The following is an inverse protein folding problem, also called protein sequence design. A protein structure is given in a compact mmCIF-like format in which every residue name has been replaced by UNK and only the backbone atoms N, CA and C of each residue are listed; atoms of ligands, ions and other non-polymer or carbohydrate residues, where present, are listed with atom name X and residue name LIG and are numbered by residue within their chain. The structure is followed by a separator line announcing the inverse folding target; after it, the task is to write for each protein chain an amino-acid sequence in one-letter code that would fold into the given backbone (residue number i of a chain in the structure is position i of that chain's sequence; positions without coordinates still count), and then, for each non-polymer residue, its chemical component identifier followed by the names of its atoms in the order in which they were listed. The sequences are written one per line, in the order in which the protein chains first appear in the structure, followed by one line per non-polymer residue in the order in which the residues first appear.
data_IF_151837305547
#
_entry.id   IF_151837305547
#
_cell.length_a   1.000
_cell.length_b   1.000
_cell.length_c   1.000
_cell.angle_alpha   90.00
_cell.angle_beta   90.00
_cell.angle_gamma   90.00
#
_symmetry.space_group_name_H-M   'P 1'
#
loop_
_entity.id
_entity.type
_entity.pdbx_description
1 polymer ?
#
# COMPACT_ATOMS: atom_id res chain seq x y z
N UNK A 1 10.00 -12.04 -9.20
CA UNK A 1 9.69 -10.69 -8.59
C UNK A 1 11.04 -10.23 -8.69
N UNK A 2 11.75 -9.43 -9.34
CA UNK A 2 13.10 -8.93 -8.97
C UNK A 2 13.76 -8.17 -7.89
N UNK A 3 14.04 -9.02 -7.15
CA UNK A 3 13.96 -8.19 -5.85
C UNK A 3 15.48 -6.84 -6.27
N UNK A 4 14.63 -5.77 -4.79
CA UNK A 4 15.28 -4.00 -5.30
C UNK A 4 16.54 -4.69 -4.53
N UNK A 5 17.96 -4.11 -5.05
CA UNK A 5 19.26 -4.31 -5.10
C UNK A 5 19.67 -3.79 -3.85
N UNK A 6 18.87 -2.81 -2.90
CA UNK A 6 19.33 -2.53 -1.91
C UNK A 6 18.55 -2.56 -0.68
N UNK A 7 19.06 -3.59 -0.25
CA UNK A 7 18.96 -3.80 1.98
C UNK A 7 19.35 -3.46 2.54
N UNK A 8 19.37 -1.71 2.70
CA UNK A 8 19.42 -0.69 3.76
C UNK A 8 18.26 0.52 3.65
N UNK A 9 17.41 0.39 2.70
CA UNK A 9 16.38 1.41 2.26
C UNK A 9 15.11 0.67 3.08
N UNK A 10 14.13 1.15 3.81
CA UNK A 10 12.72 0.43 4.60
C UNK A 10 12.04 0.75 3.32
N UNK A 11 11.99 1.77 2.78
CA UNK A 11 10.99 1.85 1.59
C UNK A 11 11.02 0.75 0.34
N UNK A 12 12.32 0.19 0.14
CA UNK A 12 12.12 -1.02 -0.57
C UNK A 12 11.52 -2.23 0.16
N UNK A 13 12.48 -2.26 1.55
CA UNK A 13 11.88 -3.43 2.57
C UNK A 13 10.48 -3.50 2.59
N UNK A 14 9.64 -2.04 2.39
CA UNK A 14 8.67 -2.07 2.62
C UNK A 14 7.65 -2.59 1.58
N UNK A 15 8.07 -1.80 0.62
CA UNK A 15 7.49 -2.38 -0.81
C UNK A 15 7.54 -3.80 -1.29
N UNK A 16 8.76 -4.04 -0.93
CA UNK A 16 9.27 -5.93 -1.19
C UNK A 16 8.29 -6.67 -0.17
N UNK A 17 7.77 -6.18 1.12
CA UNK A 17 7.13 -6.56 2.23
C UNK A 17 5.63 -7.24 2.09
N UNK A 18 5.47 -6.14 0.88
CA UNK A 18 3.88 -6.23 0.88
C UNK A 18 3.78 -7.18 -0.38
N UNK A 19 4.44 -7.58 -0.93
CA UNK A 19 4.35 -9.18 -1.78
C UNK A 19 4.02 -10.11 -0.88
N UNK A 20 3.29 -11.43 -1.81
CA UNK A 20 3.18 -12.64 -1.46
C UNK A 20 4.67 -13.50 -2.03
N UNK A 21 4.95 -14.57 -1.50
CA UNK A 21 6.32 -15.47 -1.72
C UNK A 21 7.76 -14.40 -1.22
N UNK A 22 7.61 -13.52 -0.53
CA UNK A 22 8.76 -13.45 0.63
C UNK A 22 9.23 -14.49 1.57
N UNK A 23 10.19 -14.47 1.81
CA UNK A 23 10.68 -15.38 3.02
C UNK A 23 9.32 -15.08 3.98
N UNK A 24 8.87 -15.67 5.28
CA UNK A 24 8.45 -15.48 6.33
C UNK A 24 9.25 -14.74 7.65
N UNK A 25 8.66 -13.44 8.06
CA UNK A 25 8.27 -12.55 8.65
C UNK A 25 9.08 -11.77 7.76
N UNK A 26 9.33 -11.54 6.58
CA UNK A 26 9.56 -10.35 5.91
C UNK A 26 8.24 -10.20 4.94
N UNK A 27 7.58 -10.67 4.82
CA UNK A 27 6.39 -10.15 4.13
C UNK A 27 4.90 -10.30 5.14
N UNK A 28 4.12 -8.69 4.79
CA UNK A 28 3.17 -8.60 5.75
C UNK A 28 2.10 -9.46 5.53
N UNK A 29 1.40 -9.78 4.27
CA UNK A 29 0.76 -10.92 4.01
C UNK A 29 0.59 -12.26 4.44
N UNK A 30 1.69 -12.71 5.16
CA UNK A 30 1.73 -13.96 5.56
C UNK A 30 2.82 -14.16 6.61
N UNK A 31 1.75 -13.43 8.09
CA UNK A 31 3.08 -13.40 9.31
C UNK A 31 3.18 -14.76 9.85
N UNK A 32 4.52 -14.93 10.43
CA UNK A 32 4.88 -15.75 11.58
C UNK A 32 3.81 -16.17 12.51
N UNK A 33 4.04 -17.18 13.43
CA UNK A 33 3.35 -17.32 14.37
C UNK A 33 3.32 -16.29 15.50
N UNK A 34 4.95 -16.05 15.79
CA UNK A 34 5.22 -15.24 16.40
C UNK A 34 4.32 -13.84 16.33
N UNK A 35 4.51 -12.94 14.93
CA UNK A 35 3.79 -12.23 14.45
C UNK A 35 2.18 -12.24 14.79
N UNK A 36 1.52 -12.93 14.49
CA UNK A 36 0.03 -13.21 14.87
C UNK A 36 -0.25 -13.49 16.23
N UNK A 37 0.46 -13.78 17.33
CA UNK A 37 0.39 -13.58 18.42
C UNK A 37 0.69 -11.95 19.27
N UNK A 38 1.27 -11.54 18.61
CA UNK A 38 2.09 -10.22 18.95
C UNK A 38 0.71 -9.38 18.21
N UNK A 39 0.14 -9.39 17.12
CA UNK A 39 -0.92 -8.78 16.91
C UNK A 39 -2.56 -9.05 17.76
N UNK A 40 -2.12 -10.35 17.90
CA UNK A 40 -3.54 -10.69 18.85
C UNK A 40 -3.33 -9.87 20.35
N UNK A 41 -2.14 -10.00 21.08
CA UNK A 41 -1.75 -9.41 22.04
C UNK A 41 -1.75 -8.39 22.71
N UNK A 42 -1.22 -7.63 21.32
CA UNK A 42 -0.06 -6.22 21.40
C UNK A 42 -0.69 -5.11 20.13
N UNK A 43 -1.61 -5.45 19.62
CA UNK A 43 -2.53 -5.34 18.57
C UNK A 43 -1.75 -4.79 17.43
N UNK A 44 -0.17 -5.32 17.67
CA UNK A 44 0.78 -4.97 16.32
C UNK A 44 1.63 -6.06 16.39
N UNK A 45 2.04 -6.22 15.15
CA UNK A 45 3.45 -7.37 14.84
C UNK A 45 4.70 -6.70 14.43
N UNK A 46 5.54 -7.16 14.66
CA UNK A 46 6.94 -6.39 14.67
C UNK A 46 7.56 -6.88 13.93
N UNK A 47 8.18 -6.66 12.70
CA UNK A 47 9.33 -6.44 11.55
C UNK A 47 10.47 -5.99 11.84
N UNK A 48 11.21 -6.68 11.41
CA UNK A 48 13.08 -6.49 11.76
C UNK A 48 13.89 -6.33 10.40
N UNK A 49 13.93 -4.90 9.56
CA UNK A 49 15.00 -4.74 8.94
C UNK A 49 16.59 -4.51 8.49
N UNK A 50 17.17 -5.14 8.90
CA UNK A 50 18.52 -5.05 9.31
C UNK A 50 19.15 -3.78 9.04
N UNK A 51 19.59 -2.53 8.87
CA UNK A 51 19.89 -1.49 8.32
C UNK A 51 19.14 -0.89 7.80
N UNK A 52 17.99 -1.04 7.80
CA UNK A 52 17.11 -0.16 7.05
C UNK A 52 17.36 1.46 7.46
N UNK A 53 17.17 2.25 6.52
CA UNK A 53 17.31 3.83 6.89
C UNK A 53 15.98 4.30 6.18
N UNK A 54 15.27 5.30 6.40
CA UNK A 54 14.75 6.38 6.30
C UNK A 54 15.09 7.60 5.26
N UNK A 55 14.70 8.40 4.76
CA UNK A 55 14.56 9.03 3.57
C UNK A 55 15.86 10.13 4.06
N UNK A 56 15.84 10.03 5.97
CA UNK A 56 16.74 11.25 6.28
C UNK A 56 18.04 10.39 6.83
N UNK A 57 18.34 9.21 6.53
CA UNK A 57 19.30 8.65 7.13
C UNK A 57 18.91 7.87 8.95
N UNK A 58 18.00 8.30 9.47
CA UNK A 58 17.70 7.54 10.93
C UNK A 58 17.39 6.14 10.94
N UNK A 59 17.47 5.30 11.89
CA UNK A 59 17.37 3.86 11.91
C UNK A 59 15.49 3.91 11.63
N UNK A 60 15.81 3.12 10.95
CA UNK A 60 14.35 2.50 10.95
C UNK A 60 14.35 1.26 10.63
N UNK A 61 15.11 0.00 11.54
CA UNK A 61 15.59 -1.33 11.61
C UNK A 61 14.39 -1.82 11.94
N UNK A 62 13.66 -1.12 12.92
CA UNK A 62 12.27 -1.96 13.45
C UNK A 62 11.34 -1.26 13.36
N UNK A 63 9.74 -2.07 12.90
CA UNK A 63 8.69 -1.11 12.43
C UNK A 63 8.04 -1.99 13.06
N UNK A 64 6.53 -1.41 12.85
CA UNK A 64 5.11 -2.28 13.49
C UNK A 64 3.93 -2.18 12.63
N UNK A 65 3.77 -3.29 12.17
CA UNK A 65 2.51 -3.53 11.29
C UNK A 65 1.22 -2.87 12.35
N UNK A 66 0.50 -2.52 11.84
CA UNK A 66 -0.66 -1.94 12.27
C UNK A 66 -1.77 -2.99 11.49
N UNK A 67 -2.88 -3.46 12.52
CA UNK A 67 -4.08 -4.38 11.79
C UNK A 67 -4.99 -3.23 11.48
N UNK A 68 -6.08 -3.75 10.21
CA UNK A 68 -6.77 -3.11 9.61
C UNK A 68 -8.07 -4.12 10.56
N UNK A 69 -8.45 -3.13 11.55
CA UNK A 69 -9.96 -3.65 12.31
C UNK A 69 -11.18 -3.55 11.46
N UNK A 70 -11.22 -2.87 9.95
CA UNK A 70 -12.41 -2.91 9.70
C UNK A 70 -12.66 -4.63 8.81
N UNK A 71 -11.78 -4.76 8.68
CA UNK A 71 -11.90 -6.51 7.52
C UNK A 71 -13.28 -7.04 7.97
N UNK A 72 -13.60 -7.07 7.21
CA UNK A 72 -14.95 -8.40 7.24
C UNK A 72 -14.73 -9.11 5.86
N UNK A 73 -15.48 -10.52 6.52
CA UNK A 73 -15.86 -11.54 4.85
C UNK A 73 -17.54 -10.97 4.41
N UNK A 74 -17.06 -11.09 2.86
CA UNK A 74 -18.59 -10.70 2.24
C UNK A 74 -18.34 -11.51 1.23
N UNK A 75 -20.09 -12.73 1.09
CA UNK A 75 -20.27 -13.60 0.39
C UNK A 75 -21.35 -12.57 -0.53
N UNK A 76 -20.85 -13.31 -2.06
CA UNK A 76 -21.52 -12.56 -3.24
C UNK A 76 -21.54 -13.83 -4.05
N UNK A 77 -22.88 -13.75 -4.12
CA UNK A 77 -23.67 -15.58 -5.08
C UNK A 77 -23.25 -14.41 -6.70
N UNK A 78 -23.14 -15.08 -7.66
CA UNK A 78 -22.71 -15.07 -8.89
C UNK A 78 -24.27 -15.11 -9.68
N UNK A 79 -24.47 -14.87 -10.99
CA UNK A 79 -25.69 -15.33 -11.66
C UNK A 79 -25.92 -16.58 -11.87
N UNK A 80 -25.61 -17.70 -11.20
CA UNK A 80 -25.47 -18.97 -11.82
C UNK A 80 -25.56 -19.36 -10.10
N UNK A 81 -25.96 -18.79 -8.94
CA UNK A 81 -26.09 -19.03 -7.87
C UNK A 81 -24.71 -19.50 -7.15
N UNK A 82 -23.72 -19.71 -7.61
CA UNK A 82 -22.04 -19.95 -6.42
C UNK A 82 -21.45 -18.86 -5.99
N UNK A 83 -21.27 -19.15 -5.02
CA UNK A 83 -20.97 -18.39 -3.87
C UNK A 83 -19.44 -18.28 -4.12
N UNK A 84 -19.54 -16.55 -3.70
CA UNK A 84 -17.55 -16.65 -3.21
C UNK A 84 -17.30 -15.64 -2.48
N UNK A 85 -16.90 -16.03 -1.70
CA UNK A 85 -16.25 -15.41 0.05
C UNK A 85 -14.68 -14.62 -0.25
N UNK A 86 -15.06 -13.27 -0.42
CA UNK A 86 -13.84 -12.49 -0.25
C UNK A 86 -13.57 -11.61 1.05
N UNK A 87 -12.41 -10.60 1.72
CA UNK A 87 -12.32 -10.17 2.66
C UNK A 87 -12.32 -8.80 1.77
N UNK A 88 -13.04 -8.20 2.57
CA UNK A 88 -12.91 -6.62 2.43
C UNK A 88 -12.85 -5.71 3.68
N UNK A 89 -12.11 -4.92 3.93
CA UNK A 89 -11.38 -4.18 4.53
C UNK A 89 -11.15 -2.25 4.32
N UNK A 90 -10.78 -1.45 5.09
CA UNK A 90 -10.00 -0.30 4.74
C UNK A 90 -8.56 -0.52 3.80
N UNK A 91 -7.82 -1.65 3.79
CA UNK A 91 -6.38 -1.88 3.63
C UNK A 91 -6.64 -3.34 2.76
N UNK A 92 -7.86 -3.77 2.41
CA UNK A 92 -7.61 -5.12 1.55
C UNK A 92 -9.30 -5.22 1.05
N UNK A 93 -8.95 -5.10 -0.08
CA UNK A 93 -10.53 -5.98 -1.04
C UNK A 93 -10.08 -6.83 -1.58
N UNK A 94 -10.09 -8.38 -1.66
CA UNK A 94 -9.61 -9.05 -2.43
C UNK A 94 -10.19 -9.56 -3.37
N UNK A 95 -11.59 -8.83 -3.83
CA UNK A 95 -12.28 -8.99 -5.21
C UNK A 95 -11.76 -7.57 -6.10
N UNK A 96 -11.34 -6.49 -5.86
CA UNK A 96 -10.81 -5.72 -6.51
C UNK A 96 -8.73 -5.88 -6.67
N UNK A 97 -8.83 -7.01 -5.59
CA UNK A 97 -6.90 -7.07 -5.64
C UNK A 97 -6.26 -5.89 -4.62
N UNK A 98 -7.12 -5.43 -4.24
CA UNK A 98 -6.26 -3.94 -3.90
C UNK A 98 -5.79 -4.81 -2.22
N UNK A 99 -4.88 -4.55 -2.00
CA UNK A 99 -3.84 -5.19 -0.47
C UNK A 99 -2.85 -3.24 -0.51
N UNK A 100 -3.29 -2.56 1.30
CA UNK A 100 -2.02 -2.10 1.40
C UNK A 100 -2.10 -2.17 2.84
N UNK A 101 -0.84 -1.86 3.29
CA UNK A 101 -0.18 -1.89 4.90
C UNK A 101 0.09 -0.84 5.08
N UNK A 102 -0.49 -0.51 6.42
CA UNK A 102 -0.13 0.73 7.56
C UNK A 102 0.86 0.15 8.34
N UNK A 103 2.12 1.10 8.42
CA UNK A 103 3.32 0.30 9.56
C UNK A 103 4.11 1.75 10.07
N UNK A 104 4.28 1.39 11.66
CA UNK A 104 4.75 2.49 11.94
C UNK A 104 5.93 2.66 13.20
N UNK A 105 6.47 3.04 13.30
CA UNK A 105 8.16 3.45 14.13
C UNK A 105 8.12 3.34 15.51
N UNK A 106 6.54 2.84 16.21
CA UNK A 106 6.24 3.22 17.44
C UNK A 106 5.06 1.95 17.10
N UNK A 107 5.36 0.94 18.53
CA UNK A 107 4.28 -0.05 18.73
C UNK A 107 2.61 0.65 18.83
N UNK A 108 1.85 1.48 19.13
CA UNK A 108 0.99 2.29 19.40
C UNK A 108 1.10 3.21 18.66
N UNK A 109 0.33 3.97 17.57
CA UNK A 109 0.27 5.28 17.58
C UNK A 109 -0.24 6.39 19.07
N UNK A 110 0.66 7.47 18.86
CA UNK A 110 1.32 8.44 20.14
C UNK A 110 1.98 9.29 19.60
N UNK A 111 1.63 10.35 20.92
CA UNK A 111 2.56 11.69 20.56
C UNK A 111 3.96 11.65 20.38
N UNK A 112 4.99 10.19 20.57
CA UNK A 112 5.72 9.59 20.45
C UNK A 112 6.30 9.12 19.17
N UNK A 113 4.95 8.78 18.14
CA UNK A 113 5.27 8.63 16.82
C UNK A 113 5.58 9.55 15.76
N UNK A 114 6.86 9.31 15.10
CA UNK A 114 7.29 10.35 14.37
C UNK A 114 6.69 10.06 13.05
N UNK A 115 7.16 8.69 12.75
CA UNK A 115 6.95 8.45 11.28
C UNK A 115 6.20 6.92 11.26
N UNK A 116 5.61 7.06 9.93
CA UNK A 116 4.23 6.24 9.48
C UNK A 116 4.82 5.78 7.95
N UNK A 117 4.31 4.45 7.73
CA UNK A 117 4.14 4.42 6.22
C UNK A 117 3.47 3.74 5.99
N UNK A 118 2.60 3.98 4.50
CA UNK A 118 1.94 3.25 3.71
C UNK A 118 2.64 2.48 2.57
N UNK A 119 2.38 1.17 2.25
CA UNK A 119 2.62 0.49 1.24
C UNK A 119 1.52 -0.34 1.00
N UNK A 120 1.64 0.13 -1.15
CA UNK A 120 0.71 -0.56 -1.56
C UNK A 120 1.45 -1.47 -2.26
N UNK A 121 0.88 -2.75 -1.90
CA UNK A 121 1.33 -4.00 -2.86
C UNK A 121 1.18 -4.16 -4.12
N UNK A 122 2.29 -4.31 -5.35
CA UNK A 122 1.78 -4.40 -7.15
C UNK A 122 1.09 -5.56 -6.97
N UNK A 123 1.32 -5.45 -8.53
CA UNK A 123 0.87 -6.73 -8.86
C UNK A 123 1.68 -7.97 -9.17
N UNK A 124 1.23 -9.28 -8.32
CA UNK A 124 2.27 -9.93 -8.48
C UNK A 124 2.38 -10.91 -9.83
N UNK A 125 2.31 -10.05 -10.82
CA UNK A 125 2.93 -10.39 -11.94
C UNK A 125 1.43 -10.90 -13.16
N UNK A 126 1.39 -11.19 -14.03
CA UNK A 126 0.15 -11.48 -15.05
C UNK A 126 0.55 -13.41 -14.63
N UNK A 127 0.28 -14.02 -13.56
CA UNK A 127 0.06 -15.52 -14.07
C UNK A 127 -1.15 -15.85 -14.68
N UNK A 128 -0.46 -15.88 -16.17
CA UNK A 128 -1.49 -16.90 -16.75
C UNK A 128 -1.03 -18.18 -16.42
N UNK A 129 -1.51 -18.86 -15.29
CA UNK A 129 -1.92 -20.48 -14.82
C UNK A 129 -2.98 -20.67 -15.93
N UNK A 130 -2.62 -21.82 -17.07
CA UNK A 130 -3.44 -21.86 -17.55
C UNK A 130 -4.49 -22.94 -17.49
N UNK A 131 -4.08 -23.63 -15.94
CA UNK A 131 -4.73 -24.42 -16.02
C UNK A 131 -5.94 -23.91 -14.42
N UNK A 132 -5.66 -22.40 -14.51
CA UNK A 132 -6.58 -22.10 -13.21
C UNK A 132 -8.10 -21.20 -13.84
N UNK A 133 -7.68 -21.58 -15.31
CA UNK A 133 -8.91 -20.70 -16.03
C UNK A 133 -8.83 -18.94 -15.65
N UNK A 134 -9.89 -18.31 -16.54
CA UNK A 134 -9.69 -17.17 -16.81
C UNK A 134 -10.01 -16.57 -15.36
N UNK A 135 -11.01 -17.18 -14.34
CA UNK A 135 -11.53 -16.57 -13.06
C UNK A 135 -10.37 -16.66 -12.13
N UNK A 136 -9.41 -17.57 -12.08
CA UNK A 136 -8.20 -18.06 -10.89
C UNK A 136 -6.68 -17.31 -11.17
N UNK A 137 -6.34 -16.41 -11.85
CA UNK A 137 -5.53 -15.79 -12.38
C UNK A 137 -5.48 -14.90 -11.43
N UNK A 138 -4.23 -13.83 -11.29
CA UNK A 138 -3.84 -12.11 -10.93
C UNK A 138 -4.39 -11.08 -12.32
N UNK A 139 -4.50 -12.56 -13.27
CA UNK A 139 -6.14 -11.42 -14.37
C UNK A 139 -6.20 -10.35 -14.03
N UNK A 140 -7.54 -10.57 -12.79
CA UNK A 140 -7.95 -9.40 -12.25
C UNK A 140 -7.46 -8.54 -12.22
N UNK A 141 -6.45 -8.30 -11.30
CA UNK A 141 -5.62 -7.03 -10.76
C UNK A 141 -4.50 -6.56 -12.17
N UNK A 142 -4.44 -7.36 -13.22
CA UNK A 142 -3.72 -6.84 -14.16
C UNK A 142 -4.80 -6.68 -15.05
N UNK A 143 -5.65 -7.08 -15.75
CA UNK A 143 -6.71 -6.67 -16.71
C UNK A 143 -7.49 -5.53 -16.48
N UNK A 144 -8.40 -4.97 -15.37
CA UNK A 144 -9.12 -3.89 -14.98
C UNK A 144 -8.25 -3.16 -14.23
N UNK A 145 -7.10 -3.34 -13.76
CA UNK A 145 -6.31 -1.73 -13.75
C UNK A 145 -5.27 -1.45 -14.75
N UNK A 146 -4.19 -2.57 -14.50
CA UNK A 146 -2.99 -2.77 -15.75
C UNK A 146 -3.72 -1.94 -17.11
N UNK A 147 -4.94 -2.69 -17.89
CA UNK A 147 -5.39 -2.93 -19.02
C UNK A 147 -6.12 -1.34 -19.38
N UNK A 148 -6.63 -0.70 -18.34
CA UNK A 148 -7.37 0.60 -18.00
C UNK A 148 -6.48 1.98 -18.21
N UNK A 149 -5.45 1.31 -17.41
CA UNK A 149 -4.42 2.32 -17.32
C UNK A 149 -3.39 2.18 -18.78
N UNK A 150 -2.91 0.66 -18.92
CA UNK A 150 -2.08 0.90 -20.29
C UNK A 150 -2.53 1.45 -21.74
N UNK A 151 -3.94 1.02 -21.72
CA UNK A 151 -5.33 1.60 -23.06
C UNK A 151 -5.43 3.11 -22.74
N UNK A 152 -5.69 3.34 -21.67
CA UNK A 152 -6.93 4.79 -21.49
C UNK A 152 -6.01 5.81 -20.05
N UNK A 153 -4.88 5.56 -19.64
CA UNK A 153 -4.32 6.35 -18.53
C UNK A 153 -5.64 7.02 -17.68
N UNK A 154 -6.37 5.90 -17.48
CA UNK A 154 -7.76 5.49 -16.54
C UNK A 154 -6.97 6.06 -14.67
N UNK A 155 -7.56 6.66 -13.80
CA UNK A 155 -7.42 6.73 -12.76
C UNK A 155 -8.32 5.26 -12.09
N UNK A 156 -7.16 4.71 -11.35
CA UNK A 156 -7.29 2.93 -11.59
C UNK A 156 -8.46 3.19 -10.13
N UNK A 157 -9.41 2.12 -10.09
CA UNK A 157 -10.13 1.39 -8.78
C UNK A 157 -9.52 1.08 -7.86
N UNK A 158 -8.13 0.50 -7.67
CA UNK A 158 -7.00 0.35 -6.05
C UNK A 158 -6.77 1.40 -6.02
N UNK A 159 -6.57 2.66 -6.50
CA UNK A 159 -5.85 4.03 -6.10
C UNK A 159 -7.41 4.86 -5.72
N UNK A 160 -8.47 4.77 -5.70
CA UNK A 160 -9.80 5.04 -5.00
C UNK A 160 -9.49 4.85 -3.58
N UNK A 161 -9.42 3.43 -3.70
CA UNK A 161 -9.45 2.51 -2.44
C UNK A 161 -7.97 2.95 -1.68
N UNK A 162 -6.82 2.99 -2.23
CA UNK A 162 -5.94 3.47 -1.68
C UNK A 162 -5.78 5.21 -1.06
N UNK A 163 -6.74 5.86 -1.66
CA UNK A 163 -6.53 7.40 -1.22
C UNK A 163 -7.87 7.56 0.04
N UNK A 164 -8.84 6.97 -0.76
CA UNK A 164 -9.92 6.81 0.74
C UNK A 164 -8.93 6.12 2.22
N UNK A 165 -8.00 5.32 2.17
CA UNK A 165 -7.11 4.14 3.24
C UNK A 165 -6.16 5.54 3.80
N UNK A 166 -5.53 5.93 2.60
CA UNK A 166 -4.85 7.11 3.28
C UNK A 166 -4.79 8.29 3.86
N UNK A 167 -6.30 8.71 3.45
CA UNK A 167 -6.87 9.96 4.48
C UNK A 167 -7.86 9.65 5.50
N UNK A 168 -8.06 8.31 5.48
CA UNK A 168 -8.23 7.83 6.78
C UNK A 168 -7.24 7.36 7.79
N UNK A 169 -5.93 6.96 7.50
CA UNK A 169 -4.87 6.35 8.55
C UNK A 169 -4.22 7.91 8.62
N UNK A 170 -4.40 9.00 7.77
CA UNK A 170 -3.73 10.56 7.97
C UNK A 170 -4.53 11.00 8.88
N UNK A 171 -5.74 10.96 9.43
CA UNK A 171 -7.04 11.17 10.20
C UNK A 171 -6.51 11.01 11.25
N UNK A 172 -6.53 9.63 11.36
CA UNK A 172 -5.91 8.69 12.59
C UNK A 172 -4.49 8.88 13.12
N UNK A 173 -3.82 8.92 12.65
CA UNK A 173 -2.44 9.35 12.67
C UNK A 173 -2.49 11.17 13.05
N UNK A 174 -3.17 11.80 12.58
CA UNK A 174 -2.97 13.23 13.04
C UNK A 174 -3.86 13.83 14.84
N UNK A 175 -4.69 12.79 14.73
CA UNK A 175 -5.39 12.29 16.09
C UNK A 175 -4.94 12.40 17.29
N UNK A 176 -4.01 10.76 17.01
CA UNK A 176 -3.24 10.22 18.18
C UNK A 176 -1.92 10.64 17.96
N UNK A 177 -1.05 11.64 17.30
CA UNK A 177 0.43 11.44 16.71
C UNK A 177 0.22 12.72 15.76
N UNK A 178 0.00 13.90 16.53
CA UNK A 178 0.30 15.45 15.65
C UNK A 178 1.41 15.26 14.49
N UNK A 179 2.21 15.25 15.24
CA UNK A 179 3.76 15.61 15.07
C UNK A 179 4.06 14.44 13.69
N UNK A 180 3.40 13.74 13.57
CA UNK A 180 3.98 12.69 12.87
C UNK A 180 3.83 12.52 11.52
N UNK A 181 4.63 11.87 10.84
CA UNK A 181 4.27 11.89 9.30
C UNK A 181 4.07 10.73 9.07
N UNK A 182 3.62 10.69 7.55
CA UNK A 182 3.38 9.52 6.49
C UNK A 182 4.20 9.47 5.52
N UNK A 183 4.98 8.18 5.12
CA UNK A 183 5.84 8.52 3.56
C UNK A 183 5.66 6.93 3.07
N UNK A 184 5.17 7.12 2.07
CA UNK A 184 4.19 5.96 1.05
C UNK A 184 5.56 5.19 0.17
N UNK A 185 5.09 4.14 -0.36
CA UNK A 185 5.64 3.41 -0.80
C UNK A 185 5.44 2.41 -2.17
N UNK A 186 5.39 1.87 -2.81
CA UNK A 186 4.79 1.27 -3.63
C UNK A 186 5.37 0.78 -4.80
N UNK A 187 5.88 -0.90 -5.41
CA UNK A 187 6.45 -1.22 -6.59
C UNK A 187 5.82 -1.52 -7.61
N UNK A 188 6.15 -1.40 -8.93
CA UNK A 188 5.80 -2.35 -10.03
C UNK A 188 3.81 -1.02 -10.53
N UNK A 189 2.58 -2.49 -10.01
CA UNK A 189 1.81 -1.84 -10.26
C UNK A 189 1.24 -0.41 -9.07
N UNK A 190 1.78 -1.02 -7.86
CA UNK A 190 1.91 -0.31 -6.80
C UNK A 190 2.49 0.94 -6.71
N UNK A 191 3.61 1.51 -7.59
CA UNK A 191 3.82 2.80 -8.02
C UNK A 191 2.36 3.40 -8.18
N UNK A 192 2.11 3.01 -9.40
CA UNK A 192 0.20 3.98 -10.07
C UNK A 192 -0.44 3.96 -9.05
N UNK A 193 -0.84 3.10 -8.17
CA UNK A 193 -1.63 3.01 -7.20
C UNK A 193 -1.39 3.95 -5.95
N UNK A 194 -0.26 4.42 -5.71
CA UNK A 194 0.13 5.01 -4.63
C UNK A 194 0.09 6.72 -4.85
N UNK A 195 0.78 6.85 -6.47
CA UNK A 195 1.05 8.45 -6.53
C UNK A 195 -0.53 8.45 -7.04
N UNK A 196 -1.34 7.89 -7.65
CA UNK A 196 -2.61 8.13 -8.30
C UNK A 196 -3.22 9.26 -7.00
N UNK A 197 -3.41 8.12 -5.70
CA UNK A 197 -3.94 7.75 -4.60
C UNK A 197 -3.37 9.20 -3.82
N UNK A 198 -2.31 8.91 -3.81
CA UNK A 198 -1.53 10.91 -2.85
C UNK A 198 -2.39 12.18 -3.88
N UNK A 199 -1.52 12.22 -5.20
CA UNK A 199 -2.52 12.90 -6.35
C UNK A 199 -3.81 13.31 -5.49
N UNK A 200 -4.60 12.85 -5.48
CA UNK A 200 -5.91 13.04 -5.40
C UNK A 200 -6.32 13.44 -3.79
N UNK A 201 -5.17 13.43 -2.59
CA UNK A 201 -5.41 13.59 -1.62
C UNK A 201 -6.07 15.32 -0.92
N UNK A 202 -7.00 15.18 0.15
CA UNK A 202 -6.60 17.15 0.19
C UNK A 202 -5.54 17.66 0.97
N UNK A 203 -5.41 18.77 0.49
CA UNK A 203 -4.75 19.56 0.62
C UNK A 203 -4.33 19.32 2.37
N UNK A 204 -4.67 19.57 3.18
CA UNK A 204 -4.51 18.91 4.54
C UNK A 204 -3.62 18.14 4.86
N UNK A 205 -4.35 16.79 4.31
CA UNK A 205 -3.42 15.59 4.70
C UNK A 205 -2.02 15.62 3.46
N UNK A 206 -1.88 16.16 2.19
CA UNK A 206 -0.92 16.62 1.69
C UNK A 206 0.27 17.00 2.70
N UNK A 207 0.14 17.79 3.97
CA UNK A 207 0.80 18.42 4.75
C UNK A 207 1.71 17.47 5.41
N UNK A 208 1.05 16.48 6.00
CA UNK A 208 1.44 15.10 6.46
C UNK A 208 2.48 13.78 5.66
N UNK A 209 2.23 14.47 4.36
CA UNK A 209 3.16 13.35 3.27
C UNK A 209 4.33 13.98 3.55
N UNK A 210 5.79 12.83 4.31
CA UNK A 210 7.00 13.19 3.95
C UNK A 210 7.67 12.78 2.99
N UNK A 211 7.23 11.58 2.62
CA UNK A 211 7.89 11.36 1.07
C UNK A 211 7.54 9.91 0.63
N UNK A 212 7.08 10.02 -0.87
CA UNK A 212 6.99 9.40 -1.80
C UNK A 212 7.97 8.58 -2.50
N UNK A 213 8.30 7.23 -1.99
CA UNK A 213 9.43 6.73 -2.67
C UNK A 213 8.81 5.41 -3.47
N UNK A 214 8.79 5.40 -4.69
CA UNK A 214 8.32 5.07 -5.65
C UNK A 214 9.21 3.80 -6.59
N UNK A 215 9.23 2.29 -7.05
CA UNK A 215 10.15 1.15 -7.13
C UNK A 215 9.57 0.79 -8.92
N UNK A 216 10.20 1.04 -9.89
CA UNK A 216 10.15 0.33 -10.84
C UNK A 216 8.91 0.58 -11.54
N UNK A 217 7.70 1.25 -11.28
CA UNK A 217 6.43 1.53 -12.18
C UNK A 217 6.22 2.28 -12.85
N UNK A 218 5.31 2.26 -13.71
CA UNK A 218 5.83 3.32 -14.88
C UNK A 218 4.91 4.68 -14.55
N UNK A 219 5.43 5.62 -15.22
CA UNK A 219 5.06 7.29 -15.01
C UNK A 219 3.49 7.35 -15.20
N UNK A 220 2.98 7.90 -14.00
CA UNK A 220 1.38 8.18 -14.06
C UNK A 220 1.29 9.63 -14.44
N UNK A 221 2.05 10.68 -14.95
CA UNK A 221 1.50 11.82 -14.88
C UNK A 221 0.78 12.17 -16.25
N UNK A 222 0.52 11.89 -17.32
CA UNK A 222 -0.45 11.72 -18.40
C UNK A 222 -2.04 11.39 -17.77
N UNK A 223 -1.98 10.29 -16.74
CA UNK A 223 -3.30 9.64 -16.01
C UNK A 223 -3.80 10.57 -15.18
N UNK A 224 -2.33 11.54 -14.04
CA UNK A 224 -2.91 12.27 -13.26
C UNK A 224 -3.45 13.56 -13.70
N UNK A 225 -2.94 13.87 -14.68
CA UNK A 225 -3.59 15.13 -15.74
C UNK A 225 -4.50 15.05 -16.09
N UNK A 226 -4.97 13.95 -16.36
CA UNK A 226 -6.45 13.18 -16.71
C UNK A 226 -7.82 13.65 -15.65
N UNK A 227 -7.05 13.29 -14.09
CA UNK A 227 -8.18 13.69 -12.99
C UNK A 227 -8.78 14.93 -12.76
N UNK A 228 -7.82 15.45 -12.08
CA UNK A 228 -8.55 16.50 -11.59
C UNK A 228 -7.43 18.02 -11.91
N UNK A 229 -7.56 18.98 -11.63
CA UNK A 229 -7.02 19.99 -11.70
C UNK A 229 -6.01 20.06 -9.92
N UNK A 230 -6.70 20.16 -9.24
CA UNK A 230 -6.49 19.77 -7.96
C UNK A 230 -5.05 18.39 -7.83
N UNK A 231 -5.40 17.16 -8.55
CA UNK A 231 -4.14 16.49 -8.81
C UNK A 231 -3.45 16.30 -9.07
N UNK A 232 -2.97 17.61 -10.39
CA UNK A 232 -2.06 17.94 -10.75
C UNK A 232 -0.99 19.55 -10.05
N UNK A 233 -1.85 19.82 -8.88
CA UNK A 233 -1.51 21.20 -8.62
C UNK A 233 -0.63 20.26 -7.04
N UNK A 234 -1.46 18.82 -6.74
CA UNK A 234 -0.91 18.06 -5.49
C UNK A 234 0.38 17.69 -5.67
N UNK A 235 0.54 16.82 -7.39
CA UNK A 235 1.31 16.33 -8.33
C UNK A 235 3.10 17.22 -8.21
N UNK A 236 2.15 18.32 -8.85
CA UNK A 236 3.39 19.52 -8.35
C UNK A 236 4.30 20.03 -7.20
N UNK A 237 3.42 19.76 -6.56
CA UNK A 237 3.90 19.93 -5.25
C UNK A 237 4.97 18.96 -4.56
N UNK A 238 4.23 18.17 -5.00
CA UNK A 238 5.27 16.94 -4.20
C UNK A 238 6.46 16.53 -5.09
N UNK A 239 6.68 16.98 -6.15
CA UNK A 239 7.83 16.84 -7.00
C UNK A 239 9.10 17.95 -6.81
N UNK A 240 8.56 19.49 -6.44
CA UNK A 240 9.01 20.19 -5.55
C UNK A 240 9.40 19.87 -4.31
N UNK A 241 8.77 19.25 -3.38
CA UNK A 241 9.85 18.57 -2.32
C UNK A 241 10.68 17.63 -2.42
N UNK A 242 11.01 17.05 -3.19
CA UNK A 242 12.15 15.92 -3.84
C UNK A 242 11.81 14.91 -3.35
#
# INVERSE_FOLDING_TARGET
MANLEKYTNIYADLAQGAYIGRKEGFMFAKLTQVQKEELKLNEHATFHFPNAKDAHGNDASTVYLQPDNTVKTIKEKNWVGREKVYKKGLLTDEKAGYNSYYVTDTPTLSPKTQHTYFTTRGSDGVSMDVKKGWSGNNLNDWVNNNGSFTLFNAYLPQAKLANEAMHQKIMEMSAKAPNATMSITGHSLGTMISIQAVANLPQADLAKIDKVVLFQGPDARESINKMSQQAQENLQQLEEQG
#
